data_IF_779395682335
#
_entry.id   IF_779395682335
#
_cell.length_a   1.000
_cell.length_b   1.000
_cell.length_c   1.000
_cell.angle_alpha   90.00
_cell.angle_beta   90.00
_cell.angle_gamma   90.00
#
_symmetry.space_group_name_H-M   'P 1'
#
loop_
_entity.id
_entity.type
_entity.pdbx_description
1 polymer ?
#
# COMPACT_ATOMS: atom_id res chain seq x y z
N UNK A 1 -20.62 11.26 -8.25
CA UNK A 1 -19.90 11.97 -8.52
C UNK A 1 -18.82 11.20 -7.89
N UNK A 2 -18.49 10.73 -6.84
CA UNK A 2 -17.23 10.50 -6.17
C UNK A 2 -17.04 9.48 -6.07
N UNK A 3 -18.23 8.26 -6.20
CA UNK A 3 -17.61 7.11 -6.38
C UNK A 3 -17.46 6.63 -8.04
N UNK A 4 -17.96 7.88 -8.93
CA UNK A 4 -17.81 7.54 -10.47
C UNK A 4 -16.30 8.02 -10.87
N UNK A 5 -15.45 9.06 -9.86
CA UNK A 5 -14.48 9.04 -10.28
C UNK A 5 -13.28 8.33 -9.31
N UNK A 6 -13.83 8.02 -8.36
CA UNK A 6 -13.05 6.70 -7.97
C UNK A 6 -13.34 5.63 -8.46
N UNK A 7 -13.87 5.41 -9.55
CA UNK A 7 -14.55 4.16 -10.52
C UNK A 7 -13.02 4.41 -11.48
N UNK A 8 -13.47 5.45 -12.05
CA UNK A 8 -12.38 6.32 -12.80
C UNK A 8 -11.16 6.02 -13.25
N UNK A 9 -10.64 6.81 -11.93
CA UNK A 9 -9.31 6.97 -11.32
C UNK A 9 -8.79 6.04 -10.69
N UNK A 10 -9.46 5.14 -9.66
CA UNK A 10 -8.73 3.68 -9.23
C UNK A 10 -9.29 2.82 -9.53
N UNK A 11 -10.69 2.63 -10.50
CA UNK A 11 -11.80 1.28 -11.06
C UNK A 11 -11.88 0.48 -9.95
N UNK A 12 -12.24 0.96 -8.41
CA UNK A 12 -12.57 0.59 -7.66
C UNK A 12 -14.24 0.56 -7.55
N UNK A 13 -15.13 -0.71 -7.71
CA UNK A 13 -16.24 -0.02 -7.73
C UNK A 13 -16.89 -0.35 -5.98
N UNK A 14 -17.21 0.50 -5.63
CA UNK A 14 -17.58 1.06 -4.08
C UNK A 14 -18.87 0.95 -3.77
N UNK A 15 -18.91 -0.10 -3.26
CA UNK A 15 -20.21 -1.22 -2.30
C UNK A 15 -20.36 0.22 -1.38
N UNK A 16 -21.68 0.48 -1.32
CA UNK A 16 -22.20 1.35 -0.26
C UNK A 16 -22.28 1.33 1.63
N UNK A 17 -21.08 0.98 2.05
CA UNK A 17 -20.85 0.84 2.73
C UNK A 17 -18.85 1.15 3.37
N UNK A 18 -18.03 0.96 2.31
CA UNK A 18 -16.57 0.95 2.19
C UNK A 18 -15.72 2.52 2.19
N UNK A 19 -16.30 3.70 2.54
CA UNK A 19 -16.14 4.53 3.09
C UNK A 19 -16.55 4.92 3.97
N UNK A 20 -16.71 4.08 5.31
CA UNK A 20 -17.48 4.14 6.55
C UNK A 20 -16.79 4.94 7.48
N UNK A 21 -15.43 5.38 7.32
CA UNK A 21 -14.24 6.63 8.19
C UNK A 21 -14.82 7.86 7.14
N UNK A 22 -14.71 7.97 5.86
CA UNK A 22 -14.90 8.55 4.51
C UNK A 22 -15.94 9.97 5.09
N UNK A 23 -16.78 9.39 5.94
CA UNK A 23 -17.95 10.73 5.92
C UNK A 23 -18.12 11.10 7.44
N UNK A 24 -18.63 11.97 7.41
CA UNK A 24 -18.55 12.71 8.94
C UNK A 24 -20.01 11.96 9.48
N UNK A 25 -20.46 11.77 10.53
CA UNK A 25 -21.73 11.65 11.37
C UNK A 25 -22.46 12.41 10.58
N UNK A 26 -23.70 12.26 11.68
CA UNK A 26 -25.09 12.96 11.70
C UNK A 26 -24.32 14.82 12.16
N UNK A 27 -24.96 15.41 11.48
CA UNK A 27 -24.91 16.59 11.28
C UNK A 27 -25.52 17.12 13.44
N UNK A 28 -24.22 17.90 13.27
CA UNK A 28 -24.07 18.42 14.82
C UNK A 28 -23.59 19.03 15.19
N UNK A 29 -23.20 19.78 16.64
CA UNK A 29 -22.33 20.87 16.98
C UNK A 29 -20.66 20.72 16.59
N UNK A 30 -20.39 19.47 16.42
CA UNK A 30 -18.58 19.32 15.90
C UNK A 30 -18.45 18.79 14.68
N UNK A 31 -19.93 19.19 13.99
CA UNK A 31 -19.85 19.13 12.27
C UNK A 31 -18.78 19.86 11.19
N UNK A 32 -18.34 20.93 12.04
CA UNK A 32 -17.56 21.96 10.94
C UNK A 32 -16.03 21.18 11.44
N UNK A 33 -15.73 20.74 12.58
CA UNK A 33 -14.39 20.03 13.25
C UNK A 33 -14.38 19.28 12.32
N UNK A 34 -15.33 18.02 12.19
CA UNK A 34 -15.57 16.71 11.16
C UNK A 34 -14.82 16.74 10.35
N UNK A 35 -15.51 18.11 9.82
CA UNK A 35 -15.00 18.35 8.06
C UNK A 35 -13.91 18.68 7.75
N UNK A 36 -12.98 19.59 8.89
CA UNK A 36 -11.77 20.34 8.76
C UNK A 36 -11.00 19.02 8.83
N UNK A 37 -10.87 18.10 9.71
CA UNK A 37 -10.42 16.99 9.89
C UNK A 37 -10.72 15.96 8.79
N UNK A 38 -11.58 15.75 8.61
CA UNK A 38 -11.53 14.66 6.97
C UNK A 38 -10.90 15.59 6.12
N UNK A 39 -10.95 16.56 5.79
CA UNK A 39 -10.34 17.22 4.87
C UNK A 39 -9.11 17.59 5.00
N UNK A 40 -8.43 17.42 5.93
CA UNK A 40 -7.10 16.77 6.24
C UNK A 40 -6.26 15.64 5.93
N UNK A 41 -7.32 14.68 6.23
CA UNK A 41 -6.78 13.34 5.79
C UNK A 41 -6.90 13.22 4.72
N UNK A 42 -7.82 13.55 3.76
CA UNK A 42 -7.90 13.35 2.10
C UNK A 42 -6.78 13.50 1.57
N UNK A 43 -6.30 14.75 2.36
CA UNK A 43 -5.07 15.08 1.52
C UNK A 43 -3.79 14.45 1.58
N UNK A 44 -3.89 13.37 2.57
CA UNK A 44 -2.91 12.25 2.50
C UNK A 44 -3.02 10.99 2.44
N UNK A 45 -2.35 10.45 0.67
CA UNK A 45 -2.24 9.58 0.14
C UNK A 45 -2.41 8.23 0.92
N UNK A 46 -1.64 8.16 1.60
CA UNK A 46 -1.55 6.66 2.61
C UNK A 46 -2.42 6.86 3.39
N UNK A 47 -3.61 7.60 3.92
CA UNK A 47 -5.03 7.45 4.92
C UNK A 47 -6.07 7.34 3.71
N UNK A 48 -5.94 7.76 2.54
CA UNK A 48 -7.05 7.40 1.47
C UNK A 48 -7.00 6.12 0.99
N UNK A 49 -5.71 5.32 1.07
CA UNK A 49 -5.31 4.34 0.23
C UNK A 49 -5.57 3.38 1.10
N UNK A 50 -5.13 3.44 2.85
CA UNK A 50 -5.88 2.62 3.46
C UNK A 50 -7.37 2.86 3.58
N UNK A 51 -7.72 3.99 3.91
CA UNK A 51 -9.18 3.92 3.99
C UNK A 51 -10.24 3.06 2.49
N UNK A 52 -9.33 3.02 1.62
CA UNK A 52 -9.93 2.47 0.54
C UNK A 52 -9.64 0.42 0.05
N UNK A 53 -8.63 0.04 1.13
CA UNK A 53 -7.98 -0.80 0.47
C UNK A 53 -8.56 -1.84 1.80
N UNK A 54 -8.81 -1.14 2.63
CA UNK A 54 -9.23 -1.86 4.23
C UNK A 54 -10.37 -3.28 3.85
N UNK A 55 -11.33 -2.90 3.19
CA UNK A 55 -12.40 -3.63 2.93
C UNK A 55 -11.96 -4.53 1.41
N UNK A 56 -10.63 -4.47 0.84
CA UNK A 56 -10.66 -5.05 -0.66
C UNK A 56 -9.55 -5.70 -0.54
N UNK A 57 -8.69 -5.52 0.86
CA UNK A 57 -7.35 -6.30 1.26
C UNK A 57 -6.98 -6.47 2.43
N UNK A 58 -6.71 -7.90 2.25
CA UNK A 58 -6.24 -8.52 3.69
C UNK A 58 -4.70 -7.78 3.78
N UNK A 59 -3.66 -7.21 3.13
CA UNK A 59 -2.94 -7.10 3.10
C UNK A 59 -2.77 -4.93 2.96
N UNK A 60 -3.71 -4.81 3.63
CA UNK A 60 -3.98 -3.27 4.20
C UNK A 60 -4.39 -3.48 5.43
N UNK A 61 -3.73 -2.51 6.52
CA UNK A 61 -4.03 -1.92 7.67
C UNK A 61 -5.79 -1.16 7.83
N UNK A 62 -6.50 -1.42 8.54
CA UNK A 62 -7.46 -0.97 8.75
C UNK A 62 -6.96 0.21 9.36
N UNK A 63 -8.06 1.11 9.04
CA UNK A 63 -8.09 2.85 9.96
C UNK A 63 -8.94 2.46 11.05
N UNK A 64 -8.45 2.18 12.02
CA UNK A 64 -9.21 2.08 13.08
C UNK A 64 -9.79 3.25 13.95
N UNK A 65 -9.36 4.83 13.59
CA UNK A 65 -10.04 6.49 13.56
C UNK A 65 -9.15 7.06 13.26
N UNK A 66 -9.82 8.38 13.33
CA UNK A 66 -8.58 9.80 13.34
C UNK A 66 -9.26 10.66 14.01
N UNK A 67 -8.20 11.71 14.22
CA UNK A 67 -8.30 13.21 14.85
C UNK A 67 -7.22 14.32 14.40
N UNK A 68 -8.17 15.45 13.83
CA UNK A 68 -7.85 16.23 12.93
C UNK A 68 -6.83 15.72 11.95
N UNK A 69 -5.19 15.48 11.97
CA UNK A 69 -4.81 15.49 11.03
C UNK A 69 -4.17 14.25 10.92
N UNK A 70 -4.37 13.34 12.14
CA UNK A 70 -3.88 12.33 12.23
C UNK A 70 -4.98 10.74 12.46
N UNK A 71 -3.94 9.95 12.03
CA UNK A 71 -5.29 8.82 11.91
C UNK A 71 -4.59 7.90 12.60
N UNK A 72 -5.54 6.88 13.23
CA UNK A 72 -4.50 5.51 14.08
C UNK A 72 -4.70 3.85 13.46
N UNK A 73 -4.27 3.40 12.92
CA UNK A 73 -4.17 1.96 12.78
C UNK A 73 -3.68 0.55 13.27
N UNK A 74 -3.95 -0.61 12.95
CA UNK A 74 -3.31 -1.50 13.63
C UNK A 74 -1.94 -1.44 13.47
N UNK A 75 -1.13 -1.45 15.34
CA UNK A 75 0.00 -1.65 15.95
C UNK A 75 0.33 -3.30 15.37
N UNK A 76 1.26 -3.03 14.58
CA UNK A 76 2.52 -4.36 13.83
C UNK A 76 3.77 -3.76 14.38
N UNK A 77 5.00 -4.89 14.88
CA UNK A 77 6.32 -5.09 14.18
C UNK A 77 6.35 -4.74 13.05
N UNK A 78 7.44 -3.79 12.26
CA UNK A 78 7.95 -3.46 10.93
C UNK A 78 8.98 -4.50 10.75
N UNK A 79 9.57 -5.08 9.42
CA UNK A 79 10.42 -5.56 9.28
C UNK A 79 11.89 -4.01 9.82
N UNK A 80 13.15 -5.03 9.80
CA UNK A 80 14.10 -3.91 10.19
C UNK A 80 14.92 -5.05 9.30
N UNK A 81 16.19 -4.46 8.50
CA UNK A 81 17.60 -5.04 8.33
C UNK A 81 18.80 -4.92 9.28
N UNK A 82 18.26 -4.56 10.66
CA UNK A 82 18.90 -4.58 11.91
C UNK A 82 18.67 -5.67 12.83
N UNK A 83 17.66 -6.30 12.73
CA UNK A 83 17.28 -7.47 13.07
C UNK A 83 17.59 -8.46 12.13
N UNK A 84 18.37 -9.69 13.43
CA UNK A 84 18.73 -11.15 12.93
C UNK A 84 17.42 -11.63 12.00
N UNK A 85 16.90 -11.75 12.01
CA UNK A 85 15.95 -12.01 10.99
C UNK A 85 15.33 -10.50 10.08
N UNK A 86 14.96 -10.58 9.22
CA UNK A 86 14.24 -9.22 8.18
C UNK A 86 13.19 -8.76 9.21
N UNK A 87 12.01 -9.90 9.36
CA UNK A 87 11.05 -9.71 10.57
C UNK A 87 11.10 -10.58 11.78
N UNK A 88 10.47 -10.26 13.04
CA UNK A 88 10.53 -10.27 14.38
C UNK A 88 9.36 -11.23 14.49
N UNK A 89 9.68 -12.54 14.63
CA UNK A 89 8.71 -13.72 14.69
C UNK A 89 8.54 -13.82 16.43
N UNK A 90 9.21 -13.48 17.23
CA UNK A 90 9.33 -13.33 18.33
C UNK A 90 8.23 -12.95 19.33
N UNK A 91 7.64 -12.11 18.37
CA UNK A 91 5.92 -11.76 19.16
C UNK A 91 5.08 -12.12 18.45
N UNK A 92 4.68 -12.99 17.35
CA UNK A 92 3.84 -13.78 16.92
C UNK A 92 3.14 -14.86 18.17
N UNK A 93 1.91 -14.67 17.99
CA UNK A 93 1.25 -15.70 18.72
C UNK A 93 0.91 -17.22 18.09
N UNK A 94 1.77 -18.00 18.26
CA UNK A 94 2.55 -19.19 17.74
C UNK A 94 3.83 -19.72 17.19
N UNK A 95 4.80 -18.50 17.73
CA UNK A 95 6.29 -18.65 17.39
C UNK A 95 6.56 -20.01 17.12
N UNK A 96 7.15 -20.89 16.09
CA UNK A 96 7.34 -21.95 16.28
C UNK A 96 8.38 -22.55 16.76
N UNK A 97 7.96 -23.34 17.72
CA UNK A 97 9.22 -23.86 18.47
C UNK A 97 10.25 -24.78 17.56
N UNK A 98 11.67 -24.54 17.35
CA UNK A 98 11.93 -25.60 16.83
C UNK A 98 12.45 -25.04 15.11
N UNK A 99 13.89 -25.69 14.56
CA UNK A 99 13.41 -25.46 13.30
C UNK A 99 12.98 -25.68 12.22
N UNK A 100 11.99 -26.57 11.98
CA UNK A 100 10.99 -26.69 11.62
C UNK A 100 9.83 -26.53 11.24
N UNK A 101 9.38 -25.95 12.06
CA UNK A 101 8.58 -24.62 12.52
C UNK A 101 8.59 -23.11 11.75
N UNK A 102 10.28 -22.63 12.22
CA UNK A 102 10.59 -21.47 11.86
C UNK A 102 10.56 -21.61 10.07
N UNK A 103 11.11 -22.74 9.51
CA UNK A 103 11.17 -22.97 8.43
C UNK A 103 9.53 -22.76 7.64
N UNK A 104 8.50 -23.52 8.19
CA UNK A 104 7.30 -23.18 7.53
C UNK A 104 6.72 -21.90 7.99
N UNK A 105 6.97 -21.10 9.11
CA UNK A 105 6.82 -19.76 9.30
C UNK A 105 7.68 -18.61 8.01
N UNK A 106 8.68 -18.91 7.47
CA UNK A 106 9.21 -18.53 6.21
C UNK A 106 8.39 -18.48 5.38
N UNK A 107 8.59 -20.17 5.10
CA UNK A 107 7.54 -20.07 3.80
C UNK A 107 5.93 -19.92 4.07
N UNK A 108 5.16 -19.50 4.90
CA UNK A 108 3.51 -18.94 4.92
C UNK A 108 4.14 -17.43 4.77
N UNK A 109 5.19 -16.65 5.19
CA UNK A 109 5.48 -15.38 4.90
C UNK A 109 5.83 -15.24 3.52
N UNK A 110 6.48 -15.88 2.94
CA UNK A 110 6.99 -15.85 1.11
C UNK A 110 5.82 -16.23 0.68
N UNK A 111 5.00 -16.85 0.96
CA UNK A 111 3.55 -17.36 0.10
C UNK A 111 2.55 -16.39 0.06
N UNK A 112 2.35 -15.30 1.75
CA UNK A 112 2.01 -13.91 1.64
C UNK A 112 2.47 -13.08 1.11
N UNK A 113 3.60 -12.51 0.71
CA UNK A 113 4.13 -12.12 -0.04
C UNK A 113 3.83 -12.06 -1.73
N UNK A 114 3.96 -13.29 -2.02
CA UNK A 114 2.98 -13.48 -3.67
C UNK A 114 1.45 -13.59 -4.13
N UNK A 115 1.43 -13.76 -2.42
CA UNK A 115 -0.62 -13.42 -2.75
C UNK A 115 -0.81 -11.89 -2.75
N UNK A 116 0.35 -11.10 -1.68
CA UNK A 116 0.00 -9.89 -1.98
C UNK A 116 0.40 -8.99 -3.35
N UNK A 117 1.50 -9.76 -3.87
CA UNK A 117 1.80 -9.08 -5.20
C UNK A 117 0.97 -9.40 -6.16
N UNK A 118 0.02 -10.80 -6.39
CA UNK A 118 -0.90 -11.10 -7.35
C UNK A 118 -2.10 -10.34 -7.18
N UNK A 119 -2.31 -9.82 -5.62
CA UNK A 119 -3.52 -9.28 -5.13
C UNK A 119 -3.71 -7.85 -5.78
N UNK A 120 -2.05 -7.39 -5.87
CA UNK A 120 -2.49 -5.71 -6.05
C UNK A 120 -1.99 -5.54 -7.42
N UNK A 121 -1.76 -6.93 -8.40
CA UNK A 121 -1.43 -6.69 -9.77
C UNK A 121 -2.99 -7.25 -10.14
N UNK A 122 -3.82 -8.08 -9.82
CA UNK A 122 -4.54 -8.36 -10.69
C UNK A 122 -6.19 -8.30 -10.39
N UNK A 123 -6.46 -8.22 -9.05
CA UNK A 123 -8.04 -8.16 -7.99
C UNK A 123 -8.80 -6.71 -8.37
N UNK A 124 -7.65 -5.58 -8.71
CA UNK A 124 -8.36 -4.64 -9.20
C UNK A 124 -8.52 -3.78 -10.33
N UNK A 125 -9.13 -3.24 -11.01
CA UNK A 125 -9.05 -2.58 -12.43
C UNK A 125 -7.86 -2.17 -12.89
N UNK A 126 -7.29 -1.40 -11.80
CA UNK A 126 -6.33 -0.85 -12.22
C UNK A 126 -4.78 -1.66 -11.04
N UNK A 127 -3.69 -2.15 -11.65
CA UNK A 127 -2.81 -2.29 -10.99
C UNK A 127 -2.28 -1.69 -9.78
N UNK A 128 -2.24 -2.01 -8.86
CA UNK A 128 -1.50 -0.96 -7.77
C UNK A 128 0.11 -1.27 -7.70
N UNK A 129 0.80 0.10 -7.87
CA UNK A 129 2.43 -0.46 -7.67
C UNK A 129 3.10 0.45 -6.17
N UNK A 130 3.52 -0.70 -5.67
CA UNK A 130 4.66 -0.11 -4.52
C UNK A 130 5.72 0.26 -5.17
N UNK A 131 5.97 1.92 -4.80
CA UNK A 131 7.26 2.00 -5.28
C UNK A 131 8.26 2.08 -4.25
N UNK A 132 8.56 1.85 -3.10
CA UNK A 132 9.53 1.84 -1.90
C UNK A 132 9.65 0.88 -1.26
N UNK A 133 9.76 -0.34 -1.75
CA UNK A 133 9.98 -1.69 -1.37
C UNK A 133 11.25 -1.88 -0.64
N UNK A 134 10.92 -1.89 0.83
CA UNK A 134 11.97 -2.27 2.28
C UNK A 134 11.08 -2.98 3.44
N UNK A 135 12.29 -3.47 4.14
CA UNK A 135 11.69 -4.51 5.44
C UNK A 135 10.79 -3.73 6.40
N UNK A 136 10.96 -2.48 6.09
CA UNK A 136 10.74 -1.11 7.00
C UNK A 136 8.73 -1.16 6.58
N UNK A 137 8.71 -0.84 5.93
CA UNK A 137 7.22 -0.54 4.90
C UNK A 137 6.37 -1.91 5.27
N UNK A 138 6.83 -2.99 5.62
CA UNK A 138 6.03 -4.09 5.82
C UNK A 138 5.94 -4.89 6.82
N UNK A 139 5.30 -5.23 7.74
CA UNK A 139 4.75 -6.02 8.52
C UNK A 139 3.92 -7.39 8.68
N UNK A 140 4.54 -8.01 9.65
CA UNK A 140 3.31 -9.55 9.91
C UNK A 140 2.34 -10.05 10.85
N UNK A 141 1.09 -10.41 10.88
CA UNK A 141 0.26 -10.37 11.77
C UNK A 141 0.78 -11.71 12.28
N UNK A 142 0.09 -12.09 13.25
CA UNK A 142 0.20 -13.46 13.62
C UNK A 142 -0.24 -14.67 13.07
N UNK A 143 -0.82 -14.25 12.34
CA UNK A 143 -0.92 -15.59 11.46
C UNK A 143 -0.83 -15.45 10.09
N UNK A 144 1.07 -14.96 10.19
CA UNK A 144 1.31 -14.66 8.75
C UNK A 144 1.44 -13.78 7.57
N UNK A 145 0.41 -13.40 7.82
CA UNK A 145 -0.23 -12.53 6.77
C UNK A 145 0.74 -11.16 6.68
N UNK A 146 1.03 -11.48 5.42
CA UNK A 146 2.35 -9.91 5.05
C UNK A 146 1.58 -8.60 5.15
N UNK A 147 1.96 -7.82 5.52
CA UNK A 147 1.03 -6.27 5.65
C UNK A 147 1.77 -5.43 5.04
N UNK A 148 1.53 -4.38 3.87
CA UNK A 148 2.11 -2.89 3.56
C UNK A 148 1.56 -2.24 4.52
N UNK A 149 2.44 -1.53 5.30
CA UNK A 149 2.23 -0.19 6.75
C UNK A 149 2.53 0.80 6.61
N UNK A 150 3.34 1.03 5.44
CA UNK A 150 3.72 2.30 4.82
C UNK A 150 2.90 2.49 3.10
N UNK A 151 2.73 3.36 2.70
CA UNK A 151 1.72 2.74 1.20
C UNK A 151 1.73 4.51 0.74
N UNK A 152 2.67 5.42 1.45
CA UNK A 152 2.62 6.93 0.96
C UNK A 152 3.54 6.93 -0.54
N UNK A 153 4.18 6.04 -0.87
CA UNK A 153 4.50 5.98 -2.06
C UNK A 153 3.83 4.28 -2.84
N UNK A 154 2.70 4.49 -2.76
CA UNK A 154 2.11 3.78 -3.82
C UNK A 154 0.56 4.25 -4.30
N UNK A 155 0.51 3.94 -6.12
CA UNK A 155 0.13 4.28 -7.06
C UNK A 155 -0.46 3.35 -8.15
N UNK A 156 -1.60 3.61 -8.01
CA UNK A 156 -2.93 2.66 -9.11
C UNK A 156 -2.05 3.10 -10.76
N UNK A 157 -2.09 2.52 -11.93
CA UNK A 157 -1.35 2.30 -12.89
C UNK A 157 -1.76 4.14 -13.75
N UNK A 158 -2.94 4.24 -13.61
CA UNK A 158 -3.24 5.66 -14.05
C UNK A 158 -2.32 6.52 -13.90
N UNK A 159 -1.61 6.61 -12.40
CA UNK A 159 -0.92 7.88 -11.97
C UNK A 159 0.20 7.45 -12.18
N UNK A 160 0.87 5.89 -11.82
CA UNK A 160 2.18 5.61 -12.01
C UNK A 160 2.41 6.22 -13.78
N UNK A 161 1.67 5.55 -14.68
CA UNK A 161 1.90 6.03 -16.20
C UNK A 161 2.70 7.52 -15.93
N UNK A 162 1.45 8.84 -15.56
CA UNK A 162 1.98 9.88 -15.08
C UNK A 162 3.36 10.47 -14.96
N UNK A 163 3.64 9.43 -13.73
CA UNK A 163 4.98 9.59 -13.04
C UNK A 163 5.83 9.28 -13.95
N UNK A 164 5.87 7.87 -14.46
CA UNK A 164 6.97 7.56 -15.46
C UNK A 164 6.92 8.15 -16.51
N UNK A 165 6.44 8.77 -17.09
CA UNK A 165 6.54 9.44 -18.48
C UNK A 165 6.73 10.91 -18.56
N UNK A 166 8.60 10.60 -17.76
CA UNK A 166 9.21 11.51 -18.23
C UNK A 166 10.05 11.99 -19.37
N UNK A 167 11.25 13.36 -19.56
CA UNK A 167 11.82 13.54 -20.70
C UNK A 167 13.06 12.50 -20.06
N UNK A 168 13.89 12.21 -20.77
CA UNK A 168 15.42 11.43 -20.52
C UNK A 168 16.49 11.57 -21.00
N UNK A 169 17.39 11.25 -20.00
CA UNK A 169 19.09 11.34 -21.36
C UNK A 169 19.73 9.83 -21.23
N UNK A 170 19.10 9.36 -20.03
CA UNK A 170 19.23 7.69 -19.53
C UNK A 170 18.14 6.95 -19.19
N UNK A 171 18.39 6.08 -18.86
CA UNK A 171 17.74 4.94 -17.90
C UNK A 171 17.48 5.41 -16.62
N UNK A 172 18.45 5.91 -15.83
CA UNK A 172 18.49 6.25 -14.18
C UNK A 172 17.85 7.44 -14.26
N UNK A 173 17.17 8.23 -15.18
CA UNK A 173 16.42 9.59 -15.30
C UNK A 173 14.60 8.99 -14.88
N UNK A 174 14.61 7.37 -15.63
CA UNK A 174 12.94 6.60 -15.58
C UNK A 174 13.03 6.08 -14.28
N UNK A 175 13.60 6.35 -13.17
CA UNK A 175 13.21 5.88 -11.82
C UNK A 175 12.49 6.77 -10.81
N UNK A 176 11.77 6.27 -10.66
CA UNK A 176 10.57 6.25 -9.17
C UNK A 176 10.97 5.32 -8.12
N UNK A 177 11.40 6.19 -7.12
CA UNK A 177 12.15 5.47 -6.14
C UNK A 177 12.53 3.75 -6.49
N UNK A 178 12.14 2.69 -6.28
CA UNK A 178 12.02 1.24 -6.53
C UNK A 178 10.74 0.65 -8.04
N UNK A 179 10.57 1.79 -8.76
CA UNK A 179 9.42 1.38 -9.59
C UNK A 179 10.42 2.02 -10.91
N UNK A 180 10.71 1.12 -11.90
CA UNK A 180 11.88 1.57 -12.93
C UNK A 180 11.28 1.22 -14.23
N UNK A 181 11.35 1.94 -15.20
CA UNK A 181 11.21 2.12 -16.71
C UNK A 181 12.59 2.20 -17.50
N UNK A 182 12.65 2.60 -18.81
CA UNK A 182 13.06 2.50 -19.80
C UNK A 182 13.29 4.07 -20.53
N UNK A 183 14.60 4.67 -20.35
CA UNK A 183 14.28 5.51 -21.17
C UNK A 183 15.08 5.28 -23.09
N UNK A 184 13.32 5.62 -23.76
CA UNK A 184 13.61 5.25 -25.51
C UNK A 184 14.44 6.61 -25.64
N UNK A 185 16.01 6.65 -26.19
CA UNK A 185 16.95 7.74 -26.50
C UNK A 185 16.65 8.25 -27.87
N UNK A 186 15.78 7.30 -28.45
CA UNK A 186 15.27 8.21 -29.86
C UNK A 186 14.18 9.13 -29.68
N UNK A 187 13.44 9.31 -28.50
CA UNK A 187 12.68 10.33 -28.53
C UNK A 187 12.56 11.25 -27.01
N UNK A 188 14.07 10.92 -26.50
CA UNK A 188 14.58 11.27 -24.91
C UNK A 188 13.30 11.18 -24.16
N UNK A 189 12.33 10.32 -24.12
CA UNK A 189 11.33 9.79 -23.15
C UNK A 189 11.30 8.57 -22.50
N UNK A 190 10.87 8.57 -21.08
CA UNK A 190 10.58 7.14 -20.57
C UNK A 190 9.62 6.46 -20.71
N UNK A 191 9.45 5.02 -20.82
CA UNK A 191 8.26 4.52 -20.95
C UNK A 191 7.41 4.57 -19.85
N UNK A 192 5.95 4.47 -20.23
CA UNK A 192 5.07 4.50 -19.23
C UNK A 192 4.68 3.52 -18.36
N UNK A 193 5.62 2.67 -18.72
CA UNK A 193 5.12 1.28 -17.98
C UNK A 193 6.05 1.24 -16.76
N UNK A 194 6.56 0.31 -15.96
CA UNK A 194 7.18 -0.26 -14.85
C UNK A 194 7.76 -1.79 -15.52
N UNK A 195 8.89 -1.92 -15.23
CA UNK A 195 9.42 -3.02 -16.10
C UNK A 195 10.41 -4.29 -14.97
N UNK A 196 10.23 -3.31 -13.77
CA UNK A 196 10.64 -4.55 -12.94
C UNK A 196 9.74 -5.00 -12.00
N UNK A 197 9.63 -5.67 -11.28
CA UNK A 197 8.49 -6.10 -9.81
C UNK A 197 9.01 -6.12 -8.70
N UNK A 198 10.06 -5.56 -8.37
CA UNK A 198 10.41 -4.76 -7.14
C UNK A 198 10.41 -5.70 -5.85
N UNK A 199 9.49 -6.99 -5.43
CA UNK A 199 9.77 -8.00 -4.81
C UNK A 199 10.48 -8.72 -5.10
N UNK A 200 11.81 -8.85 -4.05
CA UNK A 200 12.91 -10.48 -4.79
C UNK A 200 12.60 -10.59 -3.51
N UNK A 201 11.85 -12.15 -3.62
CA UNK A 201 11.80 -13.09 -2.10
C UNK A 201 12.68 -14.21 -2.28
#
# INVERSE_FOLDING_TARGET
LVAGEVKNALGLELSGGSLGPLWPGRRGPRWRGQLASLWSLLQQEEFVLFSLLQDLSRHALPVLGSCGHFYAVEYLAAGSPRHKTLFPLDGAAGAPRGGQGQAKAVSDMALSFLDMVSHFEDDFSHRLHLCDVKPENFAIRSDFTVVAIDVDMAFFEPKMREILEQNCTGDEDCNFFDCFSKCDLRVNKCGAERVNSNLQV
#
